data_IF_592799895559
#
_entry.id   IF_592799895559
#
_cell.length_a   1.000
_cell.length_b   1.000
_cell.length_c   1.000
_cell.angle_alpha   90.00
_cell.angle_beta   90.00
_cell.angle_gamma   90.00
#
_symmetry.space_group_name_H-M   'P 1'
#
loop_
_entity.id
_entity.type
_entity.pdbx_description
1 polymer ?
#
# COMPACT_ATOMS: atom_id res chain seq x y z
N UNK A 1 -27.05 8.10 -22.99
CA UNK A 1 -27.20 7.79 -22.13
C UNK A 1 -27.83 6.22 -21.83
N UNK A 2 -26.55 5.65 -21.98
CA UNK A 2 -26.08 4.63 -21.52
C UNK A 2 -26.32 4.05 -20.02
N UNK A 3 -27.36 3.42 -19.50
CA UNK A 3 -27.65 2.67 -18.24
C UNK A 3 -26.45 2.49 -17.29
N UNK A 4 -26.64 3.31 -15.88
CA UNK A 4 -25.88 2.55 -15.11
C UNK A 4 -25.78 0.82 -14.73
N UNK A 5 -25.28 0.56 -16.08
CA UNK A 5 -24.97 -1.01 -15.58
C UNK A 5 -24.37 -1.46 -14.06
N UNK A 6 -25.14 -2.22 -13.29
CA UNK A 6 -24.97 -2.53 -11.74
C UNK A 6 -23.32 -3.01 -11.79
N UNK A 7 -22.48 -2.59 -10.95
CA UNK A 7 -21.45 -3.42 -10.47
C UNK A 7 -21.55 -4.78 -10.47
N UNK A 8 -20.53 -4.85 -11.90
CA UNK A 8 -20.01 -6.15 -11.62
C UNK A 8 -19.72 -7.25 -10.56
N UNK A 9 -19.03 -6.54 -9.41
CA UNK A 9 -18.51 -6.56 -8.19
C UNK A 9 -18.68 -5.70 -7.19
N UNK A 10 -19.64 -5.41 -6.89
CA UNK A 10 -20.14 -4.67 -5.76
C UNK A 10 -19.61 -5.68 -4.31
N UNK A 11 -20.45 -4.60 -3.06
CA UNK A 11 -19.79 -4.86 -1.37
C UNK A 11 -20.13 -6.36 -1.21
N UNK A 12 -21.07 -6.49 -2.00
CA UNK A 12 -22.27 -7.83 -1.40
C UNK A 12 -21.62 -9.10 -2.22
N UNK A 13 -21.19 -8.91 -3.34
CA UNK A 13 -20.67 -10.06 -4.40
C UNK A 13 -19.16 -10.28 -3.79
N UNK A 14 -18.10 -8.75 -2.95
CA UNK A 14 -16.78 -9.45 -2.93
C UNK A 14 -17.32 -9.77 -1.33
N UNK A 15 -17.94 -9.69 -0.28
CA UNK A 15 -18.06 -10.27 0.60
C UNK A 15 -18.78 -11.56 0.78
N UNK A 16 -19.23 -11.79 -0.02
CA UNK A 16 -19.73 -13.30 -0.35
C UNK A 16 -18.31 -14.48 -0.70
N UNK A 17 -17.49 -13.65 -1.02
CA UNK A 17 -16.42 -14.82 -1.47
C UNK A 17 -15.35 -14.72 -0.44
N UNK A 18 -15.39 -14.28 0.89
CA UNK A 18 -14.45 -14.21 1.53
C UNK A 18 -14.45 -15.52 2.29
N UNK A 19 -13.46 -15.89 2.59
CA UNK A 19 -13.39 -17.22 3.54
C UNK A 19 -13.27 -16.26 5.18
N UNK A 20 -12.78 -17.20 6.36
CA UNK A 20 -12.71 -16.49 7.44
C UNK A 20 -11.48 -15.97 7.80
N UNK A 21 -11.53 -14.88 9.06
CA UNK A 21 -11.14 -13.86 9.27
C UNK A 21 -9.78 -14.69 10.00
N UNK A 22 -8.84 -14.64 10.36
CA UNK A 22 -7.48 -14.53 11.33
C UNK A 22 -8.10 -14.06 12.49
N UNK A 23 -7.70 -14.65 13.65
CA UNK A 23 -7.77 -14.73 15.14
C UNK A 23 -7.07 -13.75 15.38
N UNK A 24 -7.67 -12.93 15.77
CA UNK A 24 -6.87 -11.69 16.46
C UNK A 24 -6.79 -10.85 17.39
N UNK A 25 -6.53 -10.46 18.20
CA UNK A 25 -6.19 -9.87 19.88
C UNK A 25 -6.29 -8.33 19.53
N UNK A 26 -7.36 -7.08 20.21
CA UNK A 26 -7.55 -6.27 19.59
C UNK A 26 -6.27 -5.20 20.70
N UNK A 27 -5.55 -5.86 21.46
CA UNK A 27 -4.30 -5.24 22.03
C UNK A 27 -2.89 -5.41 22.06
N UNK A 28 -3.10 -6.68 20.75
CA UNK A 28 -1.64 -6.75 19.97
C UNK A 28 -1.59 -6.72 18.67
N UNK A 29 -0.71 -6.20 17.88
CA UNK A 29 -0.45 -5.81 16.48
C UNK A 29 -0.44 -7.26 16.49
N UNK A 30 -0.76 -7.50 14.71
CA UNK A 30 -0.72 -8.70 14.48
C UNK A 30 0.37 -9.12 13.38
N UNK A 31 0.77 -8.46 13.67
CA UNK A 31 2.65 -8.26 13.22
C UNK A 31 3.87 -7.57 13.30
N UNK A 32 4.84 -7.44 13.24
CA UNK A 32 5.75 -6.43 13.15
C UNK A 32 7.17 -6.63 12.84
N UNK A 33 7.72 -5.93 12.16
CA UNK A 33 9.42 -6.10 11.39
C UNK A 33 9.83 -4.91 11.63
N UNK A 34 11.26 -5.26 10.70
CA UNK A 34 12.19 -4.42 10.44
C UNK A 34 12.89 -4.43 9.02
N UNK A 35 12.73 -3.08 8.18
CA UNK A 35 13.42 -3.29 6.54
C UNK A 35 14.09 -2.13 6.68
N UNK A 36 14.81 -2.69 5.17
CA UNK A 36 15.56 -1.55 4.95
C UNK A 36 15.04 -0.64 4.03
N UNK A 37 14.89 0.44 4.08
CA UNK A 37 13.98 1.49 3.20
C UNK A 37 15.15 2.59 2.66
N UNK A 38 15.03 3.24 1.54
CA UNK A 38 15.64 4.49 1.16
C UNK A 38 15.10 5.79 1.65
N UNK A 39 15.26 6.27 2.55
CA UNK A 39 15.12 7.46 3.61
C UNK A 39 14.65 8.15 2.74
N UNK A 40 14.40 9.63 3.06
CA UNK A 40 14.19 10.86 2.13
C UNK A 40 15.89 11.79 2.11
N UNK A 41 16.56 11.54 2.80
CA UNK A 41 17.87 11.65 2.85
C UNK A 41 18.66 11.11 1.91
N UNK A 42 17.83 10.25 1.09
CA UNK A 42 18.67 9.03 0.44
C UNK A 42 20.10 7.64 1.16
N UNK A 43 19.95 7.96 2.04
CA UNK A 43 20.03 6.72 2.96
C UNK A 43 19.52 5.56 2.90
N UNK A 44 19.74 4.29 2.81
CA UNK A 44 19.33 3.28 2.87
C UNK A 44 19.14 2.72 4.73
N UNK A 45 18.07 3.29 5.54
CA UNK A 45 18.01 3.45 6.81
C UNK A 45 16.72 2.46 6.85
N UNK A 46 17.00 2.02 8.41
CA UNK A 46 15.97 0.39 9.49
C UNK A 46 14.84 1.38 9.55
N UNK A 47 13.80 0.93 9.20
CA UNK A 47 12.22 1.31 8.81
C UNK A 47 11.48 0.33 9.77
N UNK A 48 11.17 0.74 10.97
CA UNK A 48 10.06 -0.62 12.13
C UNK A 48 8.81 -0.18 10.89
N UNK A 49 7.93 -1.15 11.19
CA UNK A 49 6.95 -1.99 10.56
C UNK A 49 5.98 -2.53 11.55
N UNK A 50 4.98 -1.70 12.16
CA UNK A 50 3.91 -2.18 12.89
C UNK A 50 2.37 -2.54 12.26
N UNK A 51 2.19 -3.74 12.33
CA UNK A 51 0.64 -4.27 11.76
C UNK A 51 -0.32 -3.84 12.65
N UNK A 52 -1.02 -3.14 13.20
CA UNK A 52 -2.27 -2.60 14.01
C UNK A 52 -3.38 -3.66 13.45
N UNK A 53 -4.09 -3.93 14.36
CA UNK A 53 -5.44 -5.00 14.68
C UNK A 53 -6.32 -3.81 14.80
N UNK A 54 -6.83 -3.56 13.98
CA UNK A 54 -8.54 -2.73 14.01
C UNK A 54 -9.77 -2.80 13.30
N UNK A 55 -10.68 -2.50 13.53
CA UNK A 55 -12.21 -2.78 12.78
C UNK A 55 -11.48 -1.86 11.58
N UNK A 56 -12.07 -3.56 10.95
CA UNK A 56 -12.35 -3.39 8.66
C UNK A 56 -12.07 -2.01 8.64
N UNK A 57 -11.84 -2.14 7.55
CA UNK A 57 -11.50 -0.66 6.70
C UNK A 57 -13.33 -0.98 6.29
N UNK A 58 -14.33 0.38 6.07
CA UNK A 58 -15.44 0.57 5.63
C UNK A 58 -15.65 0.54 4.13
N UNK A 59 -14.16 0.45 3.61
CA UNK A 59 -14.01 0.34 1.66
C UNK A 59 -14.34 -0.98 1.55
N UNK A 60 -14.35 -1.98 0.57
CA UNK A 60 -14.83 -3.14 0.09
C UNK A 60 -14.17 -2.95 -0.87
N UNK A 61 -12.41 -2.78 -1.63
CA UNK A 61 -11.60 -2.96 -2.56
C UNK A 61 -11.98 -4.17 -2.86
N UNK A 62 -12.00 -4.57 -4.30
CA UNK A 62 -12.18 -6.51 -4.70
C UNK A 62 -10.61 -7.09 -4.41
N UNK A 63 -9.70 -6.63 -4.80
CA UNK A 63 -8.17 -7.11 -4.47
C UNK A 63 -7.84 -7.41 -3.02
N UNK A 64 -9.05 -6.52 -1.92
CA UNK A 64 -7.81 -6.42 -1.08
C UNK A 64 -8.02 -7.74 -0.08
N UNK A 65 -7.53 -8.34 0.78
CA UNK A 65 -7.34 -8.99 1.64
C UNK A 65 -6.44 -8.84 3.39
N UNK A 66 -6.40 -7.58 3.52
CA UNK A 66 -6.26 -6.63 4.41
C UNK A 66 -7.27 -7.15 5.82
N UNK A 67 -8.70 -7.30 5.03
CA UNK A 67 -9.74 -7.70 6.43
C UNK A 67 -9.39 -8.88 7.02
N UNK A 68 -8.58 -9.71 6.65
CA UNK A 68 -8.75 -11.10 7.43
C UNK A 68 -7.49 -10.69 8.67
N UNK A 69 -6.87 -9.59 9.02
CA UNK A 69 -5.98 -9.30 10.14
C UNK A 69 -7.01 -8.10 11.05
N UNK A 70 -8.22 -8.23 10.65
CA UNK A 70 -9.23 -6.62 11.40
C UNK A 70 -10.18 -7.71 12.30
N UNK A 71 -10.67 -6.59 13.26
CA UNK A 71 -12.00 -7.11 14.12
C UNK A 71 -13.37 -6.63 13.65
N UNK A 72 -14.10 -7.40 14.04
CA UNK A 72 -15.91 -6.55 13.54
C UNK A 72 -16.12 -5.30 13.96
N UNK A 73 -15.57 -5.36 15.47
CA UNK A 73 -16.26 -3.95 16.47
C UNK A 73 -14.84 -3.05 16.63
N UNK A 74 -14.81 -1.58 16.55
CA UNK A 74 -13.96 -0.71 17.14
C UNK A 74 -13.45 -1.51 18.12
N UNK A 75 -11.48 -1.08 17.79
CA UNK A 75 -11.33 -1.65 19.41
C UNK A 75 -11.21 -0.66 20.50
N UNK A 76 -11.21 -0.99 21.79
CA UNK A 76 -11.53 -0.14 22.82
C UNK A 76 -10.11 1.05 22.35
N UNK A 77 -10.46 1.83 23.16
CA UNK A 77 -9.63 2.88 23.37
C UNK A 77 -8.61 2.75 24.20
N UNK A 78 -7.17 3.08 24.13
CA UNK A 78 -6.04 2.85 24.84
C UNK A 78 -5.47 1.44 23.88
N UNK A 79 -6.16 0.78 23.18
CA UNK A 79 -5.82 -0.67 22.60
C UNK A 79 -4.80 -0.47 21.40
N UNK A 80 -4.97 0.91 20.85
CA UNK A 80 -3.71 1.06 19.80
C UNK A 80 -2.73 1.43 20.22
N UNK A 81 -2.74 2.45 21.07
CA UNK A 81 -1.12 2.73 21.86
C UNK A 81 -0.70 1.47 22.72
N UNK A 82 -1.26 0.88 23.34
CA UNK A 82 -0.79 -0.86 23.98
C UNK A 82 0.09 -1.85 22.82
N UNK A 83 -1.00 -1.57 21.61
CA UNK A 83 -0.10 -2.76 20.00
C UNK A 83 0.76 -1.57 20.06
N UNK A 84 0.98 -0.48 19.87
CA UNK A 84 2.77 0.33 19.46
C UNK A 84 3.34 -0.12 20.76
N UNK A 85 3.12 0.21 21.74
CA UNK A 85 3.97 -0.23 22.87
C UNK A 85 4.44 -1.95 23.15
N UNK A 86 3.70 -2.90 22.63
CA UNK A 86 4.33 -3.72 22.71
C UNK A 86 4.89 -3.93 21.45
N UNK A 87 4.67 -3.68 20.58
CA UNK A 87 5.99 -3.69 19.26
C UNK A 87 7.02 -3.03 19.63
N UNK A 88 7.26 -2.04 19.99
CA UNK A 88 8.33 -0.68 20.36
C UNK A 88 9.44 -1.31 21.62
N UNK A 89 8.84 -2.48 22.23
CA UNK A 89 9.16 -3.25 23.61
C UNK A 89 10.23 -4.47 22.85
N UNK A 90 9.84 -4.57 21.81
CA UNK A 90 10.56 -6.48 21.03
C UNK A 90 11.02 -5.76 19.57
N UNK A 91 10.74 -4.42 18.99
CA UNK A 91 11.76 -3.89 17.88
C UNK A 91 13.12 -3.17 18.57
N UNK A 92 14.22 -3.63 17.51
CA UNK A 92 15.63 -3.23 17.76
C UNK A 92 14.88 -1.36 17.48
N UNK A 93 16.09 -0.16 18.09
CA UNK A 93 15.57 1.10 17.43
C UNK A 93 15.80 1.22 16.38
N UNK A 94 14.91 2.05 15.49
CA UNK A 94 14.58 2.20 14.21
C UNK A 94 14.50 4.14 14.01
N UNK A 95 14.86 4.33 13.01
CA UNK A 95 14.53 6.13 12.99
C UNK A 95 13.43 6.71 12.28
N UNK A 96 12.85 5.28 11.70
CA UNK A 96 11.19 5.70 10.64
C UNK A 96 10.59 4.43 11.52
N UNK A 97 9.19 5.07 11.00
CA UNK A 97 8.00 3.91 11.73
C UNK A 97 7.16 3.85 10.90
N UNK A 98 6.31 2.81 10.12
CA UNK A 98 4.99 2.92 9.52
C UNK A 98 4.21 2.12 10.58
N UNK A 99 2.76 2.62 10.79
CA UNK A 99 1.92 2.01 11.28
C UNK A 99 0.80 1.59 10.35
N UNK A 100 1.09 0.61 9.78
CA UNK A 100 -0.34 0.06 8.73
C UNK A 100 -1.18 -0.55 9.62
N UNK A 101 -2.77 -0.33 9.34
CA UNK A 101 -3.79 -0.39 9.95
C UNK A 101 -4.92 -1.16 9.30
N UNK A 102 -4.73 -2.15 7.92
CA UNK A 102 -5.27 -2.50 7.30
C UNK A 102 -6.66 -1.83 7.22
N UNK A 103 -6.42 -0.79 6.51
CA UNK A 103 -7.23 0.30 6.39
C UNK A 103 -6.91 1.60 6.31
N UNK A 104 -7.32 2.38 7.48
CA UNK A 104 -7.34 3.88 7.43
C UNK A 104 -7.21 4.23 8.54
N UNK A 105 -5.87 4.93 8.78
CA UNK A 105 -5.21 5.47 10.11
C UNK A 105 -6.76 6.80 10.46
N UNK A 106 -7.07 7.47 9.64
CA UNK A 106 -8.20 8.60 9.87
C UNK A 106 -9.43 7.88 10.22
N UNK A 107 -9.92 6.75 9.75
CA UNK A 107 -11.15 6.54 9.95
C UNK A 107 -11.37 5.95 11.26
N UNK A 108 -12.53 7.01 12.30
CA UNK A 108 -12.92 6.81 13.65
C UNK A 108 -13.17 5.61 14.17
N UNK A 109 -13.62 4.63 13.16
CA UNK A 109 -14.21 3.14 13.67
C UNK A 109 -12.75 2.14 13.70
N UNK A 110 -11.85 2.86 13.11
CA UNK A 110 -10.81 1.57 13.19
C UNK A 110 -9.35 2.51 14.65
N UNK A 111 -8.57 3.41 14.11
CA UNK A 111 -8.53 4.15 15.23
C UNK A 111 -9.18 5.38 15.83
N UNK A 112 -9.62 5.53 17.26
CA UNK A 112 -9.94 6.13 17.89
C UNK A 112 -9.33 7.54 18.06
N UNK A 113 -10.35 8.99 17.82
CA UNK A 113 -9.22 10.21 17.97
C UNK A 113 -8.95 9.87 19.37
N UNK A 114 -9.17 9.61 20.41
CA UNK A 114 -9.01 10.00 21.63
C UNK A 114 -7.49 9.70 22.05
N UNK A 115 -6.92 8.12 21.26
CA UNK A 115 -5.78 8.02 21.21
C UNK A 115 -4.88 8.78 21.16
N UNK A 116 -4.79 9.56 19.77
CA UNK A 116 -4.22 10.51 18.85
C UNK A 116 -2.63 11.06 19.63
N UNK A 117 -3.35 11.27 20.97
CA UNK A 117 -2.50 11.87 22.43
C UNK A 117 -1.15 10.68 22.63
N UNK A 118 -1.53 10.05 22.76
CA UNK A 118 -1.05 9.05 23.39
C UNK A 118 0.15 8.45 22.89
N UNK A 119 -1.08 7.80 20.74
CA UNK A 119 -0.10 7.53 19.94
C UNK A 119 1.29 8.42 19.35
N UNK A 120 1.22 10.09 19.43
CA UNK A 120 1.91 10.80 19.03
C UNK A 120 3.44 10.98 20.22
N UNK A 121 2.83 10.35 21.23
CA UNK A 121 3.71 10.32 22.86
C UNK A 121 4.81 9.12 22.32
N UNK A 122 3.86 8.34 22.15
CA UNK A 122 4.95 6.95 21.66
C UNK A 122 5.80 7.31 20.64
N UNK A 123 5.49 8.06 19.44
CA UNK A 123 6.15 7.91 18.46
C UNK A 123 7.54 9.21 18.54
N UNK A 124 7.19 10.01 19.49
CA UNK A 124 8.16 10.81 19.55
C UNK A 124 9.48 11.06 19.07
N UNK A 125 10.38 9.86 19.16
CA UNK A 125 11.87 9.61 19.01
C UNK A 125 11.73 9.19 17.77
N UNK A 126 11.07 9.19 16.83
CA UNK A 126 11.45 8.89 15.48
C UNK A 126 11.42 10.06 14.35
N UNK A 127 11.83 9.72 13.80
CA UNK A 127 12.23 11.03 12.22
C UNK A 127 10.67 10.91 11.22
N UNK A 128 10.44 10.21 11.61
CA UNK A 128 9.57 10.49 10.46
C UNK A 128 8.34 9.08 10.98
N UNK A 129 6.97 9.50 10.68
CA UNK A 129 5.96 8.16 10.72
C UNK A 129 5.14 8.43 9.69
N UNK A 130 4.84 7.02 8.90
CA UNK A 130 4.30 6.91 7.85
C UNK A 130 2.95 6.09 8.65
N UNK A 131 1.59 6.62 7.97
CA UNK A 131 0.35 6.10 8.01
C UNK A 131 -0.54 5.68 6.48
N UNK A 132 -1.13 4.99 6.73
CA UNK A 132 -2.27 4.42 5.74
C UNK A 132 -3.41 5.03 5.56
N UNK A 133 -3.96 5.42 4.62
CA UNK A 133 -5.47 6.11 4.44
C UNK A 133 -5.89 6.12 3.07
N UNK A 134 -7.61 5.82 3.29
CA UNK A 134 -8.35 5.80 1.97
C UNK A 134 -8.64 7.30 1.55
N UNK A 135 -8.15 7.89 0.18
CA UNK A 135 -8.00 9.07 -0.12
C UNK A 135 -9.60 10.37 0.37
N UNK A 136 -10.55 9.41 0.44
CA UNK A 136 -11.87 9.72 0.98
C UNK A 136 -11.51 9.81 2.41
N UNK A 137 -10.95 9.66 3.45
CA UNK A 137 -10.69 9.66 4.57
C UNK A 137 -9.61 10.50 5.08
N UNK A 138 -8.89 11.55 4.34
CA UNK A 138 -8.03 12.63 4.28
C UNK A 138 -9.31 13.73 4.48
N UNK A 139 -8.80 14.36 5.93
CA UNK A 139 -9.74 15.53 6.66
C UNK A 139 -8.73 16.57 7.50
N UNK A 140 -9.40 17.35 8.19
CA UNK A 140 -8.60 18.10 9.00
C UNK A 140 -8.09 16.90 10.50
N UNK A 141 -8.69 16.36 10.33
CA UNK A 141 -7.96 14.85 10.98
C UNK A 141 -6.81 14.74 11.00
N UNK A 142 -6.19 14.85 9.65
CA UNK A 142 -4.40 14.64 9.52
C UNK A 142 -3.82 15.49 9.89
N UNK A 143 -4.63 17.02 9.84
CA UNK A 143 -3.67 18.14 10.26
C UNK A 143 -3.71 17.80 12.13
N UNK A 144 -4.90 17.49 12.18
CA UNK A 144 -4.76 17.35 14.12
C UNK A 144 -3.89 16.71 14.79
N UNK A 145 -3.87 15.33 13.73
CA UNK A 145 -2.74 14.58 14.27
C UNK A 145 -1.00 15.12 14.05
N UNK A 146 -1.03 15.40 12.52
CA UNK A 146 0.12 15.85 12.21
C UNK A 146 0.73 17.11 13.52
N UNK A 147 -0.34 18.29 13.88
CA UNK A 147 0.12 18.92 14.87
C UNK A 147 0.45 18.37 16.12
N UNK A 148 0.38 16.67 16.68
CA UNK A 148 0.74 16.22 17.97
C UNK A 148 1.85 16.14 17.63
N UNK A 149 2.44 15.59 16.21
CA UNK A 149 3.40 14.82 16.05
C UNK A 149 4.44 15.39 16.76
N UNK A 150 5.83 14.98 16.79
CA UNK A 150 6.97 15.61 16.85
C UNK A 150 8.13 15.32 15.45
N UNK A 151 7.63 14.13 15.03
CA UNK A 151 8.23 13.90 13.68
C UNK A 151 7.65 13.95 12.20
N UNK A 152 7.81 13.95 11.35
CA UNK A 152 7.17 14.19 10.09
C UNK A 152 6.34 13.29 9.90
N UNK A 153 4.96 13.44 9.46
CA UNK A 153 3.87 12.66 9.21
C UNK A 153 4.12 12.33 7.59
N UNK A 154 3.92 11.48 6.90
CA UNK A 154 4.09 11.01 6.00
C UNK A 154 2.69 9.97 5.73
N UNK A 155 1.87 10.18 4.81
CA UNK A 155 0.22 9.28 4.53
C UNK A 155 0.67 9.22 3.15
N UNK A 156 0.99 7.17 3.23
CA UNK A 156 0.03 6.50 2.25
C UNK A 156 -1.41 6.34 1.79
N UNK A 157 -1.34 6.22 0.32
CA UNK A 157 -2.85 6.18 0.09
C UNK A 157 -2.99 5.34 -1.22
N UNK A 158 -3.85 4.67 -1.33
CA UNK A 158 -4.31 3.68 -3.03
C UNK A 158 -4.87 4.33 -3.65
N UNK A 159 -3.51 4.84 -5.08
CA UNK A 159 -4.54 5.22 -5.88
C UNK A 159 -4.94 4.26 -6.50
N UNK A 160 -4.25 2.66 -6.65
CA UNK A 160 -4.50 1.58 -7.15
C UNK A 160 -3.98 1.45 -9.01
N UNK A 161 -4.73 2.90 -9.92
CA UNK A 161 -4.55 2.57 -10.76
C UNK A 161 -5.25 4.42 -11.20
N UNK A 162 -4.76 4.54 -12.93
CA UNK A 162 -5.27 5.95 -13.00
C UNK A 162 -6.62 5.46 -14.14
N UNK A 163 -6.57 3.90 -14.59
CA UNK A 163 -7.45 4.05 -15.60
C UNK A 163 -9.36 4.06 -14.78
N UNK A 164 -9.76 5.18 -15.03
CA UNK A 164 -11.33 5.14 -14.32
C UNK A 164 -12.22 3.74 -14.49
N UNK A 165 -12.17 3.41 -14.93
CA UNK A 165 -13.14 1.97 -15.33
C UNK A 165 -12.89 0.65 -14.62
N UNK A 166 -11.28 1.06 -14.27
CA UNK A 166 -10.97 -0.32 -13.59
C UNK A 166 -11.16 0.16 -12.12
N UNK A 167 -10.73 1.23 -11.67
CA UNK A 167 -10.98 2.15 -10.25
C UNK A 167 -12.21 1.39 -10.07
N UNK A 168 -13.65 1.93 -10.82
CA UNK A 168 -15.14 1.40 -10.69
C UNK A 168 -15.23 -0.35 -10.46
N UNK A 169 -14.47 -1.50 -11.54
CA UNK A 169 -14.04 -2.15 -11.24
C UNK A 169 -13.84 -2.63 -9.89
N UNK A 170 -12.57 -2.26 -9.43
CA UNK A 170 -12.02 -2.31 -8.29
C UNK A 170 -12.67 -1.63 -6.82
N UNK A 171 -13.71 -1.40 -6.87
CA UNK A 171 -14.59 -1.12 -5.85
C UNK A 171 -13.79 -0.36 -5.17
N UNK A 172 -12.82 0.43 -5.33
CA UNK A 172 -12.17 1.82 -4.70
C UNK A 172 -13.16 2.75 -4.25
N UNK A 173 -14.58 2.66 -5.07
CA UNK A 173 -15.19 3.97 -4.36
C UNK A 173 -14.29 5.21 -4.32
N UNK A 174 -13.51 5.93 -5.47
CA UNK A 174 -13.18 6.93 -5.43
C UNK A 174 -12.68 7.06 -6.67
N UNK A 175 -12.98 8.32 -7.25
CA UNK A 175 -12.11 9.04 -8.72
C UNK A 175 -10.83 9.30 -8.39
N UNK A 176 -9.87 9.44 -9.86
CA UNK A 176 -8.58 10.22 -9.93
C UNK A 176 -8.26 11.50 -8.93
N UNK A 177 -9.74 12.43 -9.54
CA UNK A 177 -9.72 13.53 -8.70
C UNK A 177 -10.19 13.79 -6.99
N UNK A 178 -10.62 12.67 -6.68
CA UNK A 178 -10.65 12.50 -5.13
C UNK A 178 -9.11 11.91 -4.68
N UNK A 179 -8.23 11.52 -5.45
CA UNK A 179 -6.99 10.91 -5.37
C UNK A 179 -6.21 12.51 -5.04
N UNK A 180 -6.12 13.18 -6.34
CA UNK A 180 -5.23 13.68 -6.49
C UNK A 180 -5.57 15.35 -5.37
N UNK A 181 -6.96 15.43 -5.22
CA UNK A 181 -7.74 16.61 -4.26
C UNK A 181 -6.81 16.04 -2.60
N UNK A 182 -7.31 15.17 -2.62
CA UNK A 182 -6.25 14.90 -1.18
C UNK A 182 -4.68 14.64 -1.10
N UNK A 183 -3.91 14.27 -2.22
CA UNK A 183 -2.89 14.39 -1.96
C UNK A 183 -2.04 15.77 -1.91
N UNK A 184 -2.40 16.74 -2.77
CA UNK A 184 -2.78 18.65 -3.04
C UNK A 184 -2.96 19.04 -1.53
N UNK A 185 -3.49 18.61 -0.74
CA UNK A 185 -4.10 18.88 0.39
C UNK A 185 -3.29 18.17 2.10
N UNK A 186 -2.76 17.26 1.06
CA UNK A 186 -1.58 16.43 2.26
C UNK A 186 -0.59 17.36 2.14
N UNK A 187 0.02 17.86 1.18
CA UNK A 187 0.85 18.54 0.23
C UNK A 187 1.25 20.20 0.65
N UNK A 188 0.16 20.64 0.81
CA UNK A 188 -0.29 22.02 0.90
C UNK A 188 -0.28 22.59 2.44
N UNK A 189 -0.32 21.26 2.96
CA UNK A 189 0.08 21.48 4.75
C UNK A 189 1.23 20.77 5.26
N UNK A 190 2.25 20.45 4.66
CA UNK A 190 3.17 19.98 4.71
C UNK A 190 3.71 18.26 5.23
N UNK A 191 2.49 17.22 4.49
CA UNK A 191 2.54 16.23 5.07
C UNK A 191 2.46 15.79 3.67
N UNK A 192 4.04 14.44 3.70
CA UNK A 192 4.35 13.84 2.47
C UNK A 192 2.99 12.76 2.00
N UNK A 193 3.06 12.74 0.86
CA UNK A 193 2.39 11.62 0.56
C UNK A 193 3.23 10.49 -0.45
N UNK A 194 2.50 9.28 -0.15
CA UNK A 194 3.21 7.85 -0.56
C UNK A 194 2.18 7.60 -1.48
N UNK A 195 1.40 7.30 -2.78
CA UNK A 195 1.15 6.47 -3.67
C UNK A 195 1.46 4.94 -3.84
N UNK A 196 0.07 4.01 -3.23
CA UNK A 196 0.29 2.64 -3.80
C UNK A 196 -0.55 2.55 -5.30
N UNK A 197 0.43 1.66 -5.65
CA UNK A 197 0.36 1.50 -7.45
C UNK A 197 -0.06 -0.19 -7.45
N UNK A 198 -1.16 -0.87 -8.26
CA UNK A 198 -1.26 -1.63 -8.53
C UNK A 198 -0.60 -2.18 -9.72
N UNK A 199 0.66 -3.38 -9.78
CA UNK A 199 0.69 -3.91 -11.30
C UNK A 199 -0.27 -5.04 -11.76
N UNK A 200 -0.74 -4.73 -12.81
CA UNK A 200 -1.83 -5.96 -13.42
C UNK A 200 -2.64 -6.32 -12.37
N UNK A 201 -3.43 -5.29 -12.16
CA UNK A 201 -5.41 -5.44 -11.62
C UNK A 201 -6.01 -6.56 -12.98
N UNK A 202 -6.98 -7.21 -11.71
CA UNK A 202 -8.02 -7.92 -12.83
C UNK A 202 -7.98 -7.52 -14.22
N UNK A 203 -8.79 -7.79 -15.39
CA UNK A 203 -8.99 -7.55 -16.30
C UNK A 203 -8.00 -6.99 -17.47
N UNK A 204 -6.93 -7.05 -17.04
CA UNK A 204 -5.44 -6.53 -17.53
C UNK A 204 -4.59 -7.70 -18.20
N UNK A 205 -4.06 -7.73 -19.64
CA UNK A 205 -2.95 -8.21 -20.13
C UNK A 205 -1.52 -7.14 -19.29
N UNK A 206 -0.70 -8.69 -19.34
CA UNK A 206 0.08 -8.38 -18.90
C UNK A 206 0.85 -6.12 -19.42
N UNK A 207 0.91 -6.30 -21.11
CA UNK A 207 1.16 -5.30 -21.40
C UNK A 207 0.64 -3.47 -20.85
N UNK A 208 -0.74 -4.22 -20.33
CA UNK A 208 -1.74 -3.31 -20.31
C UNK A 208 -1.51 -2.73 -18.87
N UNK A 209 -0.79 -4.07 -18.14
CA UNK A 209 -0.72 -4.11 -16.63
C UNK A 209 0.52 -2.82 -16.49
N UNK A 210 1.65 -3.05 -16.98
CA UNK A 210 2.53 -2.76 -17.22
C UNK A 210 2.33 -0.76 -17.46
N UNK A 211 1.72 -0.33 -18.45
CA UNK A 211 0.80 0.56 -19.35
C UNK A 211 0.45 1.87 -18.00
N UNK A 212 -0.60 0.87 -17.92
CA UNK A 212 -1.56 1.79 -16.59
C UNK A 212 -0.81 1.91 -15.61
N UNK A 213 0.47 1.07 -14.99
CA UNK A 213 0.87 1.31 -13.49
C UNK A 213 2.28 2.55 -14.11
N UNK A 214 2.67 2.48 -14.93
CA UNK A 214 3.46 3.60 -15.74
C UNK A 214 2.60 5.30 -16.16
N UNK A 215 1.72 5.11 -15.97
CA UNK A 215 0.65 6.46 -16.10
C UNK A 215 0.07 6.75 -14.64
N UNK A 216 -0.07 5.73 -13.64
CA UNK A 216 -0.38 5.85 -12.66
C UNK A 216 0.57 6.61 -11.27
N UNK A 217 2.34 5.96 -12.13
CA UNK A 217 3.31 6.74 -11.52
C UNK A 217 3.18 8.36 -12.25
N UNK A 218 3.11 8.35 -13.20
CA UNK A 218 2.99 9.78 -13.88
C UNK A 218 1.88 10.73 -13.11
N UNK A 219 0.98 10.22 -12.84
CA UNK A 219 -0.37 11.05 -12.21
C UNK A 219 -0.09 11.17 -10.95
N UNK A 220 0.94 10.57 -10.25
CA UNK A 220 0.67 10.13 -8.68
C UNK A 220 2.11 11.57 -8.53
N UNK A 221 3.22 11.29 -9.24
CA UNK A 221 4.01 12.59 -9.27
C UNK A 221 3.32 13.93 -9.73
N UNK A 222 2.85 13.95 -10.71
CA UNK A 222 2.46 15.11 -11.50
C UNK A 222 1.07 15.97 -9.94
N UNK A 223 0.32 15.05 -9.38
CA UNK A 223 -0.24 15.31 -8.11
C UNK A 223 0.36 15.69 -6.69
N UNK A 224 2.05 15.65 -6.74
CA UNK A 224 1.99 16.50 -5.59
C UNK A 224 2.85 14.92 -4.58
N UNK A 225 2.56 13.97 -5.02
CA UNK A 225 3.46 12.79 -4.75
C UNK A 225 4.77 12.81 -4.64
N UNK A 226 5.35 12.28 -3.62
CA UNK A 226 6.97 11.97 -3.92
C UNK A 226 7.40 10.78 -3.74
N UNK A 227 6.38 9.71 -3.23
CA UNK A 227 6.59 8.33 -2.84
C UNK A 227 5.83 7.52 -4.09
N UNK A 228 6.32 6.36 -4.82
CA UNK A 228 5.50 5.46 -5.48
C UNK A 228 5.97 3.87 -4.55
N UNK A 229 5.00 2.96 -4.33
CA UNK A 229 5.24 1.74 -4.45
C UNK A 229 4.55 1.10 -5.26
N UNK A 230 5.07 0.60 -6.25
CA UNK A 230 4.33 -0.59 -7.20
C UNK A 230 3.80 -2.37 -5.95
N UNK A 231 2.99 -2.31 -5.86
CA UNK A 231 2.09 -3.60 -5.73
C UNK A 231 1.61 -4.63 -6.58
N UNK A 232 2.33 -5.43 -7.00
CA UNK A 232 2.04 -6.59 -7.99
C UNK A 232 0.95 -7.61 -7.07
N UNK A 233 -0.40 -7.42 -8.07
CA UNK A 233 -1.80 -8.06 -7.67
C UNK A 233 -1.47 -9.28 -7.03
N UNK A 234 -2.18 -9.96 -5.91
CA UNK A 234 -2.16 -11.15 -5.79
C UNK A 234 -3.63 -11.85 -5.31
N UNK A 235 -3.45 -13.21 -5.72
CA UNK A 235 -4.53 -14.11 -5.05
C UNK A 235 -4.85 -13.93 -3.30
N UNK A 236 -5.60 -14.45 -2.90
CA UNK A 236 -5.46 -14.68 -1.35
C UNK A 236 -7.16 -14.65 -0.70
N UNK A 237 -8.12 -13.40 -1.71
CA UNK A 237 -9.10 -13.11 -0.90
C UNK A 237 -10.41 -13.35 -1.16
N UNK A 238 -10.73 -15.10 -1.84
CA UNK A 238 -11.13 -15.17 -2.47
C UNK A 238 -12.06 -14.74 -3.66
N UNK A 239 -12.35 -13.39 -3.71
CA UNK A 239 -12.39 -13.24 -4.79
C UNK A 239 -11.68 -13.42 -5.89
N UNK A 240 -10.08 -13.13 -5.71
CA UNK A 240 -9.24 -12.91 -6.52
C UNK A 240 -9.08 -14.39 -7.32
N UNK A 241 -9.60 -15.41 -6.81
CA UNK A 241 -9.11 -17.03 -6.60
C UNK A 241 -10.33 -17.02 -7.88
N UNK A 242 -11.88 -16.85 -7.64
CA UNK A 242 -12.87 -16.94 -9.08
C UNK A 242 -12.71 -16.13 -10.20
N UNK A 243 -11.42 -14.74 -10.09
CA UNK A 243 -11.66 -14.30 -11.19
C UNK A 243 -10.30 -15.25 -12.32
N UNK A 244 -9.49 -15.20 -10.82
CA UNK A 244 -8.43 -16.44 -11.70
C UNK A 244 -9.01 -17.53 -12.22
N UNK A 245 -9.71 -18.39 -11.83
CA UNK A 245 -10.56 -19.56 -12.05
C UNK A 245 -11.88 -19.39 -13.58
N UNK A 246 -12.29 -17.77 -14.01
CA UNK A 246 -12.84 -17.20 -14.90
C UNK A 246 -11.62 -16.58 -16.31
N UNK A 247 -10.36 -16.68 -15.58
CA UNK A 247 -9.46 -16.44 -16.95
C UNK A 247 -9.48 -14.59 -16.75
N UNK A 248 -9.94 -14.17 -15.74
CA UNK A 248 -10.59 -12.54 -15.65
C UNK A 248 -8.93 -11.97 -14.68
N UNK A 249 -8.28 -12.47 -14.04
CA UNK A 249 -6.74 -12.56 -13.37
C UNK A 249 -6.19 -13.38 -14.01
N UNK A 250 -4.71 -12.74 -13.89
CA UNK A 250 -3.54 -13.40 -13.53
C UNK A 250 -2.43 -12.84 -13.03
N UNK A 251 -1.33 -13.53 -12.43
CA UNK A 251 -0.72 -13.11 -11.58
C UNK A 251 0.73 -11.89 -12.35
N UNK A 252 0.82 -11.23 -11.94
CA UNK A 252 1.60 -10.14 -12.96
C UNK A 252 3.24 -11.24 -12.87
N UNK A 253 4.01 -10.61 -14.08
CA UNK A 253 5.23 -11.40 -13.71
C UNK A 253 6.30 -10.52 -13.50
N UNK A 254 7.03 -11.39 -12.86
CA UNK A 254 8.15 -10.33 -11.96
C UNK A 254 9.55 -9.55 -13.13
N UNK A 255 9.45 -10.10 -13.65
CA UNK A 255 9.97 -9.06 -15.39
C UNK A 255 9.21 -7.55 -15.61
N UNK A 256 7.78 -7.56 -15.23
CA UNK A 256 6.78 -6.48 -15.58
C UNK A 256 7.04 -5.65 -14.09
N UNK A 257 7.27 -6.31 -13.14
CA UNK A 257 7.26 -5.27 -11.95
C UNK A 257 8.99 -3.89 -11.91
N UNK A 258 9.79 -5.21 -12.52
CA UNK A 258 11.28 -4.41 -12.79
C UNK A 258 11.10 -3.70 -13.53
N UNK A 259 9.97 -3.83 -14.95
CA UNK A 259 10.24 -2.79 -15.77
C UNK A 259 9.43 -1.56 -15.57
N UNK A 260 8.39 -1.63 -14.49
CA UNK A 260 7.76 -0.53 -14.12
C UNK A 260 8.54 0.31 -13.06
N UNK A 261 9.19 -0.32 -12.26
CA UNK A 261 9.80 0.66 -11.11
C UNK A 261 11.24 0.67 -11.67
N UNK A 262 11.76 0.14 -12.99
CA UNK A 262 12.76 0.55 -13.93
C UNK A 262 12.59 2.25 -14.22
N UNK A 263 11.02 2.24 -15.05
CA UNK A 263 10.43 3.31 -15.51
C UNK A 263 10.12 4.19 -14.06
N UNK A 264 9.64 3.98 -13.27
CA UNK A 264 9.75 5.15 -12.40
C UNK A 264 10.74 5.98 -11.65
N UNK A 265 12.00 4.59 -11.45
CA UNK A 265 13.65 5.52 -11.18
C UNK A 265 14.00 6.28 -11.97
N UNK A 266 13.75 6.25 -14.02
CA UNK A 266 14.45 6.75 -14.36
C UNK A 266 13.82 8.45 -15.06
N UNK A 267 12.10 8.08 -14.23
CA UNK A 267 11.68 9.89 -13.83
C UNK A 267 12.52 10.72 -13.12
N UNK A 268 13.20 10.10 -12.14
CA UNK A 268 13.81 11.32 -11.01
C UNK A 268 12.80 12.11 -10.94
N UNK A 269 11.71 11.82 -10.54
CA UNK A 269 10.84 13.03 -9.94
C UNK A 269 10.38 12.49 -8.63
N UNK A 270 10.75 11.31 -7.89
CA UNK A 270 10.84 11.16 -6.44
C UNK A 270 11.21 9.29 -6.40
N UNK A 271 10.83 9.33 -5.09
CA UNK A 271 11.09 7.57 -4.80
C UNK A 271 10.00 6.72 -4.78
N UNK A 272 10.69 5.39 -6.03
CA UNK A 272 9.90 4.49 -6.65
C UNK A 272 10.33 3.18 -5.99
N UNK A 273 9.18 2.58 -5.57
CA UNK A 273 9.63 0.95 -5.02
C UNK A 273 8.63 0.44 -5.22
N UNK A 274 9.57 -1.06 -5.55
CA UNK A 274 8.36 -2.36 -5.78
C UNK A 274 8.24 -3.46 -4.37
N UNK A 275 7.08 -3.53 -4.23
CA UNK A 275 7.14 -4.46 -3.26
C UNK A 275 7.24 -5.90 -3.21
N UNK A 276 8.20 -5.91 -2.73
CA UNK A 276 9.41 -7.55 -2.54
C UNK A 276 8.66 -8.54 -2.26
N UNK A 277 7.37 -8.77 -1.28
CA UNK A 277 7.06 -9.57 -0.21
C UNK A 277 6.80 -11.27 -1.41
N UNK A 278 6.74 -12.09 -1.14
CA UNK A 278 6.64 -13.09 -1.96
C UNK A 278 7.08 -13.41 -3.57
N UNK A 279 7.94 -12.43 -3.80
CA UNK A 279 8.42 -12.42 -5.30
C UNK A 279 8.31 -13.95 -6.20
N UNK A 280 8.93 -15.09 -5.28
CA UNK A 280 8.92 -15.72 -5.77
C UNK A 280 7.02 -16.85 -7.23
N UNK A 281 5.93 -16.11 -6.32
CA UNK A 281 5.10 -16.57 -6.91
C UNK A 281 4.91 -15.88 -8.67
N UNK A 282 5.71 -15.02 -8.41
CA UNK A 282 5.29 -13.49 -9.55
C UNK A 282 6.93 -14.26 -10.88
N UNK A 283 7.57 -15.27 -10.29
CA UNK A 283 8.73 -15.70 -11.21
C UNK A 283 7.79 -17.05 -11.83
N UNK A 284 7.77 -17.58 -13.71
CA UNK A 284 8.07 -17.93 -14.26
C UNK A 284 9.58 -18.93 -13.94
N UNK A 285 10.31 -18.59 -13.73
CA UNK A 285 11.82 -19.24 -14.35
C UNK A 285 12.59 -19.23 -12.51
N UNK A 286 12.81 -20.01 -12.29
CA UNK A 286 13.83 -20.28 -11.15
C UNK A 286 15.15 -20.07 -11.11
N UNK A 287 15.44 -20.31 -12.51
CA UNK A 287 17.21 -19.60 -12.41
C UNK A 287 17.93 -18.35 -12.32
N UNK A 288 16.61 -17.39 -12.69
CA UNK A 288 16.58 -15.93 -12.54
C UNK A 288 16.22 -15.28 -11.32
N UNK A 289 15.49 -15.85 -10.56
CA UNK A 289 14.23 -15.46 -9.47
C UNK A 289 15.34 -14.66 -8.44
N UNK A 290 16.32 -15.26 -8.36
CA UNK A 290 17.33 -14.79 -6.65
C UNK A 290 17.90 -13.61 -7.27
N UNK A 291 18.29 -13.43 -8.80
CA UNK A 291 18.95 -12.24 -10.01
C UNK A 291 17.59 -11.51 -9.64
N UNK A 292 16.69 -11.68 -10.19
CA UNK A 292 15.76 -10.34 -10.21
C UNK A 292 15.33 -10.03 -8.85
N UNK A 293 15.41 -10.68 -7.83
CA UNK A 293 14.94 -10.27 -6.68
C UNK A 293 15.94 -9.53 -5.56
N UNK A 294 17.58 -10.16 -5.91
CA UNK A 294 18.42 -8.97 -5.45
C UNK A 294 18.18 -7.74 -6.70
N UNK A 295 18.32 -7.56 -7.67
CA UNK A 295 17.88 -6.43 -8.73
C UNK A 295 16.98 -5.59 -8.09
N UNK A 296 15.59 -6.04 -8.13
CA UNK A 296 14.47 -5.47 -7.74
C UNK A 296 14.64 -4.46 -6.10
N UNK A 297 15.24 -5.40 -4.85
CA UNK A 297 16.09 -4.51 -3.83
C UNK A 297 16.98 -3.85 -3.59
N UNK A 298 18.01 -4.19 -4.64
CA UNK A 298 19.07 -2.86 -5.26
C UNK A 298 18.28 -1.29 -5.83
N UNK A 299 17.20 -2.14 -6.83
CA UNK A 299 17.12 -0.56 -7.02
C UNK A 299 15.30 0.12 -5.97
N UNK A 300 15.29 -0.74 -5.00
CA UNK A 300 14.69 -0.24 -3.62
C UNK A 300 15.70 0.63 -2.98
N UNK A 301 17.00 0.32 -3.05
CA UNK A 301 17.67 0.90 -1.90
C UNK A 301 18.34 1.76 -2.64
N UNK A 302 18.94 1.87 -3.84
CA UNK A 302 19.77 3.00 -4.20
C UNK A 302 19.33 3.54 -5.25
N UNK A 303 17.65 3.39 -5.63
CA UNK A 303 16.96 4.26 -6.81
C UNK A 303 17.91 4.54 -8.04
N UNK A 304 18.53 3.62 -8.57
CA UNK A 304 19.07 3.36 -9.56
C UNK A 304 18.71 2.03 -9.88
N UNK A 305 18.84 2.07 -11.54
CA UNK A 305 18.49 1.07 -12.52
C UNK A 305 19.72 -0.07 -12.73
N UNK A 306 20.23 -0.87 -12.21
CA UNK A 306 21.41 -1.78 -12.52
C UNK A 306 20.96 -2.48 -13.73
N UNK A 307 21.70 -3.17 -14.76
CA UNK A 307 21.48 -3.52 -16.03
C UNK A 307 20.62 -5.05 -15.71
N UNK A 308 19.58 -4.58 -16.87
CA UNK A 308 18.52 -5.73 -17.02
C UNK A 308 19.17 -7.27 -16.96
N UNK A 309 18.69 -8.24 -15.70
CA UNK A 309 18.76 -9.67 -16.08
C UNK A 309 18.61 -10.01 -17.31
N UNK A 310 19.85 -10.59 -17.58
CA UNK A 310 19.79 -11.70 -19.18
C UNK A 310 19.52 -13.54 -18.80
N UNK A 311 18.17 -13.47 -19.21
CA UNK A 311 17.40 -14.72 -19.25
C UNK A 311 17.07 -15.57 -20.34
N UNK A 312 16.87 -16.74 -20.81
CA UNK A 312 16.19 -17.47 -22.03
C UNK A 312 15.05 -17.45 -21.56
N UNK A 313 14.07 -16.97 -20.68
CA UNK A 313 12.45 -17.19 -19.65
C UNK A 313 12.32 -15.59 -20.97
N UNK A 314 12.97 -14.76 -21.28
CA UNK A 314 12.62 -13.15 -21.30
C UNK A 314 12.62 -13.30 -22.93
N UNK A 315 13.03 -14.77 -23.64
CA UNK A 315 12.75 -14.88 -24.96
C UNK A 315 11.87 -15.74 -25.61
N UNK A 316 10.53 -15.56 -24.64
CA UNK A 316 9.68 -16.21 -25.53
C UNK A 316 8.65 -15.10 -25.40
#
# INVERSE_FOLDING_TARGET
MSELTDLQYDNQWIVSRRGNRNKVDPQIPYGWLVEKERAVSGAAEDTGIIFLTNRECPFRCLMCDLWKNTTVETVPVGAIPNQIRYALERMPGVRHIKLYNSGSFFDPGAIPESDYKEIASLLRHFETVIVESHPKLITEKCLKFRDLLVPELHVAMGLETVNPELLRILNKQMTTDDFKNSARYLSDNGIHVRAFILLRPPLLTESEGIFWAQQSIDFAFNSGVECCTIIPVRSGNGAMEELDMKGEFNLPDIHSLEKVLEYGINLNKGRVFADVWDLGIFSKCDKCLDLRTKRITEMNLTQEAPPSIKCMCNMK
#
